data_IF_982089324908
#
_entry.id   IF_982089324908
#
_cell.length_a   1.000
_cell.length_b   1.000
_cell.length_c   1.000
_cell.angle_alpha   90.00
_cell.angle_beta   90.00
_cell.angle_gamma   90.00
#
_symmetry.space_group_name_H-M   'P 1'
#
loop_
_entity.id
_entity.type
_entity.pdbx_description
1 polymer ?
#
# COMPACT_ATOMS: atom_id res chain seq x y z
N UNK A 1 10.02 -25.10 4.07
CA UNK A 1 10.54 -25.70 5.24
C UNK A 1 11.93 -25.52 5.36
N UNK A 2 12.46 -26.44 4.00
CA UNK A 2 13.74 -26.80 3.39
C UNK A 2 14.19 -25.43 3.48
N UNK A 3 14.13 -24.22 2.74
CA UNK A 3 15.54 -23.09 2.72
C UNK A 3 15.53 -22.20 4.63
N UNK A 4 14.38 -22.82 5.34
CA UNK A 4 14.87 -22.50 6.85
C UNK A 4 15.80 -23.65 7.48
N UNK A 5 15.43 -24.80 7.33
CA UNK A 5 16.54 -25.69 7.77
C UNK A 5 17.53 -26.05 6.80
N UNK A 6 18.02 -25.41 5.63
CA UNK A 6 19.36 -25.40 5.14
C UNK A 6 20.16 -23.80 5.66
N UNK A 7 19.61 -22.84 5.95
CA UNK A 7 19.77 -21.79 6.68
C UNK A 7 19.62 -21.31 7.85
N UNK A 8 20.34 -21.82 8.94
CA UNK A 8 20.35 -22.01 10.36
C UNK A 8 20.43 -20.34 10.43
N UNK A 9 21.48 -19.12 9.99
CA UNK A 9 21.12 -17.96 10.24
C UNK A 9 20.40 -16.74 9.58
N UNK A 10 19.08 -17.48 9.11
CA UNK A 10 18.14 -16.50 8.39
C UNK A 10 16.93 -16.07 9.49
N UNK A 11 16.80 -14.75 9.78
CA UNK A 11 16.03 -14.45 10.71
C UNK A 11 14.70 -14.22 10.15
N UNK A 12 14.29 -14.03 8.61
CA UNK A 12 13.50 -13.57 8.26
C UNK A 12 13.18 -13.56 6.57
N UNK A 13 12.08 -13.64 5.74
CA UNK A 13 11.87 -13.44 4.62
C UNK A 13 11.02 -12.17 4.33
N UNK A 14 11.22 -11.58 3.04
CA UNK A 14 10.13 -11.16 2.69
C UNK A 14 9.32 -11.71 1.37
N UNK A 15 7.82 -11.55 1.38
CA UNK A 15 6.81 -11.67 0.76
C UNK A 15 6.29 -11.09 -0.20
N UNK A 16 6.48 -11.14 -1.34
CA UNK A 16 5.31 -9.87 -2.50
C UNK A 16 4.58 -10.60 -3.20
N UNK A 17 3.57 -9.86 -4.14
CA UNK A 17 3.21 -10.32 -5.25
C UNK A 17 3.39 -11.80 -6.42
N UNK A 18 2.60 -12.44 -5.79
CA UNK A 18 0.82 -12.23 -5.62
C UNK A 18 0.90 -13.63 -4.33
N UNK A 19 2.07 -13.24 -3.54
CA UNK A 19 1.90 -14.80 -2.34
C UNK A 19 1.51 -13.87 -0.99
N UNK A 20 1.34 -12.78 -0.72
CA UNK A 20 1.00 -12.18 0.56
C UNK A 20 0.11 -12.00 0.97
N UNK A 21 -1.17 -12.73 0.37
CA UNK A 21 -2.49 -13.62 0.93
C UNK A 21 -2.11 -14.87 1.29
N UNK A 22 -1.46 -15.51 0.66
CA UNK A 22 -1.39 -16.94 0.23
C UNK A 22 -0.55 -17.41 1.24
N UNK A 23 0.68 -16.69 2.05
CA UNK A 23 1.32 -17.44 2.99
C UNK A 23 0.72 -17.66 3.96
N UNK A 24 -0.32 -16.75 4.71
CA UNK A 24 -0.81 -16.84 5.83
C UNK A 24 -1.12 -18.21 6.23
N UNK A 25 -2.38 -19.26 5.85
CA UNK A 25 -2.23 -20.49 6.36
C UNK A 25 -1.30 -21.61 6.69
N UNK A 26 0.10 -20.87 6.04
CA UNK A 26 1.88 -21.64 6.45
C UNK A 26 2.87 -20.77 7.80
N UNK A 27 1.76 -19.75 8.56
CA UNK A 27 2.60 -19.15 9.59
C UNK A 27 2.03 -19.78 10.80
N UNK A 28 2.60 -19.62 12.14
CA UNK A 28 1.99 -20.17 13.09
C UNK A 28 1.23 -18.74 14.03
N UNK A 29 1.74 -17.51 13.78
CA UNK A 29 1.01 -16.22 14.37
C UNK A 29 1.15 -15.14 13.41
N UNK A 30 0.30 -14.41 13.36
CA UNK A 30 -0.18 -12.86 12.72
C UNK A 30 0.48 -11.86 13.72
N UNK A 31 1.14 -10.82 13.65
CA UNK A 31 0.65 -9.49 14.19
C UNK A 31 -0.67 -9.03 14.21
N UNK A 32 -0.76 -8.31 15.31
CA UNK A 32 -1.88 -7.49 15.48
C UNK A 32 -2.78 -6.91 14.37
N UNK A 33 -1.90 -5.92 13.61
CA UNK A 33 -2.39 -5.25 12.55
C UNK A 33 -2.52 -6.08 11.26
N UNK A 34 -1.04 -6.75 11.04
CA UNK A 34 -1.38 -7.89 10.46
C UNK A 34 -2.24 -8.71 9.41
N UNK A 35 -2.83 -9.15 10.87
CA UNK A 35 -4.18 -9.75 11.05
C UNK A 35 -5.54 -9.41 10.67
N UNK A 36 -5.23 -7.74 10.79
CA UNK A 36 -6.92 -6.90 10.24
C UNK A 36 -6.17 -6.31 8.61
N UNK A 37 -5.23 -6.65 8.13
CA UNK A 37 -5.00 -6.31 6.72
C UNK A 37 -4.72 -7.49 6.27
N UNK A 38 -5.16 -8.84 6.73
CA UNK A 38 -5.18 -10.04 5.57
C UNK A 38 -3.94 -10.01 4.48
N UNK A 39 -3.00 -9.67 4.67
CA UNK A 39 -1.61 -9.86 3.91
C UNK A 39 -0.28 -9.28 4.41
N UNK A 40 0.73 -10.41 4.56
CA UNK A 40 2.16 -10.78 5.19
C UNK A 40 3.00 -10.01 3.87
N UNK A 41 4.07 -9.39 4.34
CA UNK A 41 4.93 -8.74 3.49
C UNK A 41 6.51 -9.11 4.10
N UNK A 42 6.28 -9.45 5.41
CA UNK A 42 7.71 -9.98 6.01
C UNK A 42 6.91 -11.12 6.99
N UNK A 43 7.81 -12.36 7.03
CA UNK A 43 7.84 -13.22 7.98
C UNK A 43 9.24 -13.65 9.06
N UNK A 44 9.15 -12.93 10.17
CA UNK A 44 10.12 -13.46 11.04
C UNK A 44 10.16 -14.90 11.49
N UNK A 45 11.34 -15.54 11.80
CA UNK A 45 11.73 -16.71 11.76
C UNK A 45 12.52 -16.62 13.47
N UNK A 46 11.88 -17.41 14.30
CA UNK A 46 11.98 -17.57 15.81
C UNK A 46 12.21 -19.23 16.07
N UNK A 47 13.51 -19.42 16.26
CA UNK A 47 14.06 -20.45 17.12
C UNK A 47 14.14 -21.09 18.10
N UNK A 48 13.05 -21.76 18.03
CA UNK A 48 12.50 -22.20 19.38
C UNK A 48 13.90 -23.72 20.19
N UNK A 49 13.75 -23.38 21.21
CA UNK A 49 14.20 -24.94 21.82
C UNK A 49 13.95 -26.44 20.93
N UNK A 50 14.58 -26.93 21.42
CA UNK A 50 14.88 -28.26 20.25
C UNK A 50 14.81 -28.34 19.13
N UNK A 51 15.27 -27.41 18.15
CA UNK A 51 15.04 -26.85 17.24
C UNK A 51 13.94 -27.24 16.35
N UNK A 52 12.76 -26.53 16.88
CA UNK A 52 11.58 -25.95 16.71
C UNK A 52 11.53 -24.74 16.28
N UNK A 53 10.79 -24.45 14.84
CA UNK A 53 10.69 -23.33 14.39
C UNK A 53 9.43 -22.44 14.66
N UNK A 54 9.18 -20.98 14.95
CA UNK A 54 8.13 -20.50 14.65
C UNK A 54 8.05 -19.33 13.65
N UNK A 55 6.83 -19.27 12.78
CA UNK A 55 6.68 -18.52 11.78
C UNK A 55 5.83 -17.04 11.86
N UNK A 56 5.90 -15.96 12.04
CA UNK A 56 5.47 -14.82 12.46
C UNK A 56 5.01 -13.97 11.17
N UNK A 57 3.94 -13.91 10.81
CA UNK A 57 4.07 -13.18 9.87
C UNK A 57 3.84 -11.51 10.11
N UNK A 58 4.40 -10.05 9.41
CA UNK A 58 4.09 -9.01 10.04
C UNK A 58 3.92 -8.29 8.29
N UNK A 59 3.27 -6.97 8.54
CA UNK A 59 3.52 -6.14 7.48
C UNK A 59 3.44 -4.97 7.12
N UNK A 60 4.91 -4.57 6.69
CA UNK A 60 5.57 -3.72 6.86
C UNK A 60 5.60 -2.28 5.64
N UNK A 61 4.57 -3.05 4.87
CA UNK A 61 4.02 -1.64 4.12
C UNK A 61 3.04 -0.87 4.58
N UNK A 62 2.44 -1.17 5.69
CA UNK A 62 1.51 0.00 6.43
C UNK A 62 2.33 0.80 7.34
N UNK A 63 3.66 0.47 7.63
CA UNK A 63 4.44 1.51 8.58
C UNK A 63 5.07 2.16 7.12
N UNK A 64 5.24 1.52 6.24
CA UNK A 64 6.22 2.87 4.92
C UNK A 64 5.04 3.69 4.74
N UNK A 65 3.95 3.36 4.01
CA UNK A 65 3.47 4.20 3.53
C UNK A 65 2.62 5.03 4.93
N UNK A 66 1.92 4.80 5.70
CA UNK A 66 1.38 5.88 6.80
C UNK A 66 3.13 6.93 7.25
N UNK A 67 4.30 6.68 7.10
CA UNK A 67 5.03 7.79 7.63
C UNK A 67 5.76 8.24 6.31
N UNK A 68 5.27 7.96 5.28
CA UNK A 68 6.04 8.43 3.75
C UNK A 68 4.35 9.18 3.73
N UNK A 69 3.52 9.35 3.90
CA UNK A 69 2.08 9.82 3.34
C UNK A 69 2.19 11.04 4.34
N UNK A 70 2.01 11.24 6.25
CA UNK A 70 1.44 11.88 7.09
C UNK A 70 2.04 12.80 6.84
N UNK A 71 3.33 13.21 6.35
CA UNK A 71 4.33 14.62 6.60
C UNK A 71 3.41 15.43 5.44
N UNK A 72 2.88 14.81 4.37
CA UNK A 72 2.23 15.26 3.23
C UNK A 72 0.33 15.96 3.55
N UNK A 73 0.00 15.62 4.40
CA UNK A 73 -1.39 15.47 4.95
C UNK A 73 -1.89 17.17 5.65
N UNK A 74 -2.70 17.71 5.18
CA UNK A 74 -3.46 19.03 5.49
C UNK A 74 -4.70 18.80 6.31
N UNK A 75 -5.11 19.70 6.68
CA UNK A 75 -6.72 19.40 7.30
C UNK A 75 -7.90 19.01 6.65
N UNK A 76 -7.70 18.97 5.43
CA UNK A 76 -8.93 19.11 4.41
C UNK A 76 -8.55 17.85 3.93
N UNK A 77 -7.58 16.83 4.44
CA UNK A 77 -7.31 15.86 3.76
C UNK A 77 -7.93 14.33 4.89
N UNK A 78 -9.46 14.83 4.67
CA UNK A 78 -10.06 13.94 5.48
C UNK A 78 -10.82 12.44 4.57
N UNK A 79 -11.08 12.16 3.46
CA UNK A 79 -11.40 11.51 2.60
C UNK A 79 -10.47 10.86 1.59
N UNK A 80 -10.21 9.55 1.10
CA UNK A 80 -9.58 9.15 0.39
C UNK A 80 -9.89 8.04 -0.98
N UNK A 81 -9.62 8.47 -2.19
CA UNK A 81 -9.67 7.09 -3.13
C UNK A 81 -8.79 6.18 -3.13
N UNK A 82 -9.04 4.98 -3.20
CA UNK A 82 -7.81 3.93 -2.80
C UNK A 82 -8.44 3.22 -4.20
N UNK A 83 -6.77 3.73 -5.26
CA UNK A 83 -6.88 3.32 -6.46
C UNK A 83 -7.18 1.73 -7.03
N UNK A 84 -7.93 0.78 -7.04
CA UNK A 84 -7.21 -0.94 -7.08
C UNK A 84 -7.43 -1.46 -5.73
N UNK A 85 -7.20 -3.12 -5.95
CA UNK A 85 -7.97 -3.83 -4.82
C UNK A 85 -6.88 -4.86 -4.61
N UNK A 86 -5.91 -4.95 -4.59
CA UNK A 86 -4.67 -5.64 -4.36
C UNK A 86 -3.98 -5.78 -2.96
N UNK A 87 -3.68 -6.94 -2.89
CA UNK A 87 -2.81 -6.86 -1.16
C UNK A 87 -1.73 -5.29 -0.81
N UNK A 88 -1.16 -4.39 -2.03
CA UNK A 88 -0.95 -3.46 -1.11
C UNK A 88 -1.85 -2.19 -1.17
N UNK A 89 -3.32 -2.37 -1.69
CA UNK A 89 -4.28 -1.26 -1.11
C UNK A 89 -4.96 -1.64 0.11
N UNK A 90 -4.91 -3.08 0.70
CA UNK A 90 -5.30 -3.74 1.80
C UNK A 90 -4.61 -2.91 3.07
N UNK A 91 -2.84 -2.52 2.72
CA UNK A 91 -2.08 -1.96 3.47
C UNK A 91 -2.32 -0.52 3.60
N UNK A 92 -2.51 0.24 2.71
CA UNK A 92 -2.95 1.08 2.30
C UNK A 92 -4.20 1.95 2.97
N UNK A 93 -5.29 0.89 2.91
CA UNK A 93 -6.55 0.99 3.91
C UNK A 93 -6.15 1.49 5.05
N UNK A 94 -5.45 0.64 5.91
CA UNK A 94 -5.42 0.37 7.37
C UNK A 94 -4.66 1.72 7.98
N UNK A 95 -3.58 1.88 6.99
CA UNK A 95 -2.86 3.44 7.45
C UNK A 95 -3.21 4.35 7.58
N UNK A 96 -4.61 4.61 6.14
CA UNK A 96 -5.07 6.19 6.24
C UNK A 96 -6.49 5.81 7.18
N UNK A 97 -6.95 4.15 7.74
CA UNK A 97 -7.61 4.69 8.94
C UNK A 97 -6.79 5.16 10.39
N UNK A 98 -5.65 4.47 10.48
CA UNK A 98 -4.76 4.85 11.51
C UNK A 98 -4.69 6.31 11.61
N UNK A 99 -4.56 7.38 10.63
CA UNK A 99 -4.26 8.30 10.44
C UNK A 99 -5.75 8.95 10.56
N UNK A 100 -6.99 8.51 10.32
CA UNK A 100 -8.16 9.01 10.68
C UNK A 100 -8.56 9.63 9.30
N UNK A 101 -8.14 9.04 8.28
CA UNK A 101 -8.79 9.21 6.96
C UNK A 101 -10.09 8.37 6.44
N UNK A 102 -10.96 8.67 5.84
CA UNK A 102 -11.80 7.56 5.81
C UNK A 102 -11.91 7.23 4.05
N UNK A 103 -11.22 5.91 4.04
CA UNK A 103 -11.12 5.78 2.42
C UNK A 103 -12.11 4.89 1.64
N UNK A 104 -12.03 5.13 0.57
CA UNK A 104 -12.96 3.82 -0.35
C UNK A 104 -12.07 3.60 -1.52
N UNK A 105 -12.20 2.30 -2.05
CA UNK A 105 -11.97 1.51 -2.61
C UNK A 105 -12.46 2.13 -4.21
N UNK A 106 -11.75 2.25 -5.04
CA UNK A 106 -11.91 2.36 -6.60
C UNK A 106 -11.55 1.05 -7.53
N UNK A 107 -12.92 0.41 -8.08
CA UNK A 107 -11.96 -0.77 -9.15
C UNK A 107 -12.68 -0.22 -10.51
N UNK A 108 -12.32 -1.19 -11.05
CA UNK A 108 -13.02 -1.72 -12.77
C UNK A 108 -14.23 -2.03 -12.66
N UNK A 109 -14.78 -2.89 -11.94
CA UNK A 109 -16.10 -3.70 -11.59
C UNK A 109 -16.89 -3.48 -10.44
N UNK A 110 -17.42 -3.24 -9.90
CA UNK A 110 -17.75 -3.11 -8.41
C UNK A 110 -18.32 -4.37 -7.93
N UNK A 111 -17.39 -4.75 -6.73
CA UNK A 111 -16.90 -5.93 -5.81
C UNK A 111 -17.79 -6.02 -4.88
N UNK A 112 -18.19 -4.93 -4.04
CA UNK A 112 -19.34 -4.39 -3.06
C UNK A 112 -19.76 -3.69 -2.87
N UNK A 113 -20.72 -2.78 -2.12
CA UNK A 113 -21.63 -1.73 -2.53
C UNK A 113 -20.97 -0.67 -2.40
N UNK A 114 -20.29 -0.89 -1.56
CA UNK A 114 -19.10 0.61 -0.64
C UNK A 114 -17.99 0.55 -1.46
N UNK A 115 -17.99 0.06 -2.91
CA UNK A 115 -16.69 0.44 -3.96
C UNK A 115 -17.32 1.09 -4.98
N UNK A 116 -16.55 2.07 -4.92
CA UNK A 116 -16.45 2.86 -6.20
C UNK A 116 -16.29 2.38 -7.93
N UNK A 117 -16.91 2.87 -8.42
CA UNK A 117 -16.22 2.17 -9.78
C UNK A 117 -15.41 3.70 -10.37
N UNK A 118 -14.58 3.50 -11.53
CA UNK A 118 -14.09 4.79 -12.06
C UNK A 118 -15.26 5.52 -12.79
N UNK A 119 -16.48 5.19 -13.10
CA UNK A 119 -17.28 6.05 -14.04
C UNK A 119 -17.98 6.65 -12.66
N UNK A 120 -18.05 6.30 -11.48
CA UNK A 120 -18.66 6.89 -10.25
C UNK A 120 -17.94 7.88 -9.78
N UNK A 121 -16.75 8.61 -10.19
CA UNK A 121 -16.24 9.19 -9.69
C UNK A 121 -16.70 10.96 -10.37
N UNK A 122 -17.93 11.40 -9.84
CA UNK A 122 -18.06 12.56 -10.21
C UNK A 122 -17.61 13.67 -9.74
N UNK A 123 -18.09 14.63 -10.20
CA UNK A 123 -17.63 16.29 -9.60
C UNK A 123 -17.63 16.07 -7.52
N UNK A 124 -18.72 16.04 -7.26
CA UNK A 124 -18.39 15.86 -5.92
C UNK A 124 -17.65 14.65 -5.11
N UNK A 125 -17.52 13.85 -6.13
CA UNK A 125 -16.72 12.65 -5.29
C UNK A 125 -15.57 13.51 -5.34
N UNK A 126 -15.10 13.87 -6.27
CA UNK A 126 -14.15 14.54 -6.61
C UNK A 126 -13.09 15.62 -5.34
N UNK A 127 -14.56 16.15 -5.08
CA UNK A 127 -14.10 17.84 -4.49
C UNK A 127 -14.31 17.32 -2.65
N UNK A 128 -14.95 15.79 -2.74
CA UNK A 128 -15.09 15.54 -1.11
C UNK A 128 -13.70 14.34 -0.81
N UNK A 129 -12.90 13.88 -2.04
CA UNK A 129 -11.84 12.74 -1.41
C UNK A 129 -10.88 13.38 -1.74
N UNK A 130 -10.09 14.27 -1.22
CA UNK A 130 -8.88 15.13 -1.49
C UNK A 130 -7.44 14.60 -1.72
N UNK A 131 -7.62 12.95 -0.82
CA UNK A 131 -6.52 12.02 -1.21
C UNK A 131 -6.70 10.74 -1.84
N UNK A 132 -5.86 10.79 -3.24
CA UNK A 132 -6.05 9.63 -4.14
C UNK A 132 -4.67 9.09 -3.90
N UNK A 133 -4.51 7.44 -3.84
CA UNK A 133 -3.71 6.65 -3.50
C UNK A 133 -3.49 5.80 -4.64
N UNK A 134 -2.88 5.98 -6.24
CA UNK A 134 -2.73 5.10 -7.26
C UNK A 134 -1.97 3.51 -6.40
N UNK A 135 -2.67 2.42 -5.84
CA UNK A 135 -2.10 1.12 -5.87
C UNK A 135 -2.12 0.24 -7.08
N UNK A 136 -2.68 0.47 -8.52
CA UNK A 136 -1.94 -0.37 -9.47
C UNK A 136 -1.34 -0.39 -9.60
N UNK A 137 -0.73 -1.76 -10.89
CA UNK A 137 0.07 -1.55 -11.66
C UNK A 137 0.49 -0.06 -12.98
N UNK A 138 -0.71 0.45 -12.86
CA UNK A 138 -1.04 1.12 -14.19
C UNK A 138 0.00 2.46 -14.16
N UNK A 139 0.71 2.48 -15.24
CA UNK A 139 1.86 3.47 -15.09
C UNK A 139 3.05 3.05 -14.62
N UNK A 140 2.93 1.84 -14.17
CA UNK A 140 4.54 1.02 -13.98
C UNK A 140 5.64 0.57 -15.54
N UNK A 141 6.83 0.79 -15.61
CA UNK A 141 8.09 0.65 -16.36
C UNK A 141 7.28 -0.64 -16.94
N UNK A 142 7.09 -1.40 -18.07
CA UNK A 142 7.62 -0.43 -19.59
C UNK A 142 6.43 0.37 -19.76
N UNK A 143 5.28 0.43 -19.24
CA UNK A 143 3.89 0.54 -19.48
C UNK A 143 3.81 2.11 -19.23
N UNK A 144 4.91 2.94 -19.10
CA UNK A 144 4.67 4.25 -18.74
C UNK A 144 3.57 5.09 -19.05
N UNK A 145 3.28 5.34 -20.76
CA UNK A 145 2.61 5.69 -21.04
C UNK A 145 0.76 5.88 -20.65
N UNK A 146 0.74 4.92 -19.83
CA UNK A 146 -0.75 4.93 -19.27
C UNK A 146 -1.41 5.50 -17.47
N UNK A 147 -2.14 5.66 -17.08
CA UNK A 147 -2.35 6.03 -16.08
C UNK A 147 -3.53 5.74 -15.54
N UNK A 148 -4.32 5.41 -13.99
CA UNK A 148 -5.50 5.25 -13.72
C UNK A 148 -6.62 6.17 -14.42
N UNK A 149 -7.50 6.05 -14.56
CA UNK A 149 -8.72 6.91 -15.40
C UNK A 149 -9.69 7.59 -14.46
N UNK A 150 -9.25 8.33 -13.81
CA UNK A 150 -9.49 9.27 -13.33
C UNK A 150 -10.06 10.96 -13.59
N UNK A 151 -10.82 11.55 -13.31
CA UNK A 151 -11.03 13.13 -14.01
C UNK A 151 -10.18 13.87 -13.53
N UNK A 152 -8.77 13.82 -14.19
CA UNK A 152 -8.14 14.92 -13.74
C UNK A 152 -8.05 16.29 -13.68
N UNK A 153 -9.21 16.47 -14.74
CA UNK A 153 -10.05 18.14 -15.23
C UNK A 153 -10.55 18.93 -13.86
N UNK A 154 -10.97 17.38 -12.63
CA UNK A 154 -11.27 18.03 -11.93
C UNK A 154 -10.63 18.18 -10.21
N UNK A 155 -9.21 18.00 -10.61
CA UNK A 155 -8.31 18.15 -9.44
C UNK A 155 -7.71 19.69 -9.14
N UNK A 156 -7.52 19.73 -7.94
CA UNK A 156 -7.23 21.18 -7.28
C UNK A 156 -5.97 21.15 -6.55
N UNK A 157 -5.27 21.81 -6.19
CA UNK A 157 -4.29 22.37 -5.44
C UNK A 157 -4.47 21.62 -3.99
N UNK A 158 -5.93 21.43 -3.45
CA UNK A 158 -6.25 20.84 -2.39
C UNK A 158 -5.86 19.50 -2.46
N UNK A 159 -5.60 18.92 -3.76
CA UNK A 159 -5.54 17.04 -3.38
C UNK A 159 -4.06 17.13 -3.74
N UNK A 160 -3.96 15.51 -2.94
CA UNK A 160 -3.11 15.22 -2.47
C UNK A 160 -3.12 13.60 -3.87
N UNK A 161 -1.85 13.66 -4.55
CA UNK A 161 -1.59 12.45 -5.11
C UNK A 161 -0.74 11.73 -4.88
N UNK A 162 -1.12 10.35 -4.16
CA UNK A 162 -0.03 9.34 -3.57
C UNK A 162 -0.10 8.16 -5.02
N UNK A 163 1.02 7.61 -5.35
CA UNK A 163 1.25 7.18 -6.32
C UNK A 163 2.35 5.82 -5.59
N UNK A 164 1.95 4.89 -5.17
CA UNK A 164 2.69 3.40 -4.46
C UNK A 164 3.52 3.18 -5.48
N UNK A 165 4.01 3.44 -7.07
CA UNK A 165 4.94 2.81 -8.23
C UNK A 165 6.12 4.06 -8.07
N UNK A 166 7.02 3.74 -8.31
CA UNK A 166 8.59 4.15 -7.84
C UNK A 166 9.37 4.09 -8.95
N UNK A 167 9.01 3.63 -9.99
CA UNK A 167 9.78 2.97 -11.57
C UNK A 167 8.24 3.68 -12.80
N UNK A 168 8.28 4.22 -13.79
CA UNK A 168 9.51 5.32 -13.25
C UNK A 168 9.36 6.53 -12.05
N UNK A 169 10.23 7.40 -11.86
CA UNK A 169 10.38 7.89 -10.75
C UNK A 169 9.02 9.12 -10.79
N UNK A 170 8.49 9.48 -12.05
CA UNK A 170 7.40 10.54 -12.16
C UNK A 170 6.69 9.53 -13.35
N UNK A 171 5.22 9.38 -12.52
CA UNK A 171 4.86 8.46 -13.17
C UNK A 171 3.50 9.43 -13.93
N UNK A 172 2.99 8.68 -15.35
CA UNK A 172 1.57 9.76 -15.98
C UNK A 172 0.81 10.35 -15.25
N UNK A 173 0.37 9.12 -13.98
CA UNK A 173 -0.74 10.05 -13.18
C UNK A 173 -0.47 11.04 -11.74
N UNK A 174 1.32 11.09 -11.98
CA UNK A 174 1.36 12.32 -11.23
C UNK A 174 1.79 13.73 -12.20
N UNK A 175 2.33 13.58 -13.05
CA UNK A 175 2.52 14.48 -14.25
C UNK A 175 0.79 15.26 -14.13
N UNK A 176 -0.05 14.39 -14.12
CA UNK A 176 -1.43 14.64 -14.68
C UNK A 176 -2.05 15.63 -13.34
N UNK A 177 -1.34 15.03 -12.15
CA UNK A 177 -2.01 15.89 -10.71
C UNK A 177 -1.31 17.17 -11.02
N UNK A 178 -0.17 16.93 -11.22
CA UNK A 178 0.76 18.25 -11.03
C UNK A 178 0.35 19.53 -12.19
N UNK A 179 -0.13 18.52 -12.88
CA UNK A 179 -0.71 19.92 -13.96
C UNK A 179 -2.08 20.53 -13.45
N UNK A 180 -3.12 19.92 -12.68
CA UNK A 180 -3.55 20.72 -12.16
C UNK A 180 -3.34 21.82 -10.77
N UNK A 181 -2.29 21.17 -10.21
CA UNK A 181 -1.78 22.13 -9.22
C UNK A 181 -1.45 21.10 -8.05
N UNK A 182 -2.15 20.05 -8.06
CA UNK A 182 -2.01 19.19 -7.06
C UNK A 182 -0.44 18.63 -6.50
N UNK A 183 -0.27 18.60 -4.87
CA UNK A 183 0.57 17.79 -4.57
C UNK A 183 0.85 16.26 -5.29
N UNK A 184 2.20 15.87 -5.52
CA UNK A 184 2.32 14.71 -5.92
C UNK A 184 3.34 13.87 -5.07
N UNK A 185 3.27 12.73 -4.53
CA UNK A 185 4.38 11.67 -4.41
C UNK A 185 4.62 10.17 -4.90
N UNK A 186 5.89 10.20 -5.13
CA UNK A 186 5.60 8.70 -5.66
C UNK A 186 6.09 7.49 -4.35
N UNK A 187 6.20 6.26 -4.74
CA UNK A 187 6.07 5.05 -3.84
C UNK A 187 7.83 4.85 -3.19
N UNK A 188 9.03 5.55 -3.52
CA UNK A 188 10.15 5.43 -3.27
C UNK A 188 10.27 5.68 -1.44
N UNK A 189 10.13 6.29 -1.46
CA UNK A 189 9.85 6.68 0.69
C UNK A 189 9.39 5.39 1.24
N UNK A 190 8.41 5.14 0.42
CA UNK A 190 7.33 4.11 1.18
C UNK A 190 8.19 2.39 0.67
N UNK A 191 8.44 2.29 -0.19
CA UNK A 191 9.93 1.24 -0.65
C UNK A 191 10.53 1.16 0.65
N UNK A 192 11.65 2.44 0.62
CA UNK A 192 12.68 2.60 1.96
C UNK A 192 12.13 2.11 3.41
N UNK A 193 10.92 2.71 3.41
CA UNK A 193 10.94 2.82 5.13
C UNK A 193 10.15 1.43 4.96
N UNK A 194 9.48 0.62 4.54
CA UNK A 194 8.93 -1.05 4.05
C UNK A 194 10.68 -1.77 4.50
N UNK A 195 11.17 -1.28 4.52
CA UNK A 195 12.53 -2.30 3.97
C UNK A 195 13.35 -1.82 5.74
N UNK A 196 13.43 -0.90 6.14
CA UNK A 196 14.15 -0.66 7.49
C UNK A 196 13.08 -1.14 8.11
N UNK A 197 11.92 -1.34 8.25
CA UNK A 197 10.85 -1.48 9.59
C UNK A 197 10.95 -3.04 9.29
N UNK A 198 10.82 -4.33 8.08
CA UNK A 198 11.45 -5.04 8.05
C UNK A 198 12.75 -5.72 8.89
N UNK A 199 13.75 -4.90 8.65
CA UNK A 199 15.14 -4.89 9.25
C UNK A 199 14.66 -5.30 10.50
N UNK A 200 14.00 -4.20 11.37
CA UNK A 200 14.03 -4.05 12.59
C UNK A 200 12.89 -5.36 13.24
N UNK A 201 11.91 -5.54 12.36
CA UNK A 201 11.07 -6.67 12.83
C UNK A 201 11.98 -7.78 12.93
N UNK A 202 12.93 -8.24 12.02
CA UNK A 202 13.83 -9.49 11.78
C UNK A 202 15.32 -9.34 13.39
N UNK A 203 15.22 -7.82 13.51
CA UNK A 203 16.45 -8.10 14.63
C UNK A 203 15.66 -7.79 16.19
N UNK A 204 14.34 -7.74 16.50
CA UNK A 204 13.86 -7.63 17.91
C UNK A 204 14.00 -8.92 18.02
#
# INVERSE_FOLDING_TARGET
MEVIEENPNLCGLNVTIPYKEQVIPYLDELDKDTAKIGAVNVIKIIRLPKGKVKLVGYNSDIIGFTQSIEPLLQPQHKKALILGTGGASKAVYRGLENLSIKSTFVSRAKKEDKYLTYEELTPKIMQEYTVIVNCTPVGMYPKVDFCPNIPYELLTPNHLLYDLLYNPNETLFMKKGQAQGAVTKNGLEMLLLQAFAAWEIWNK
#
